data_IF_219895400940
#
_entry.id   IF_219895400940
#
_cell.length_a   1.000
_cell.length_b   1.000
_cell.length_c   1.000
_cell.angle_alpha   90.00
_cell.angle_beta   90.00
_cell.angle_gamma   90.00
#
_symmetry.space_group_name_H-M   'P 1'
#
loop_
_entity.id
_entity.type
_entity.pdbx_description
1 polymer ?
#
# COMPACT_ATOMS: atom_id res chain seq x y z
N UNK A 1 -5.36 -19.85 -11.98
CA UNK A 1 -4.04 -20.33 -11.41
C UNK A 1 -3.40 -18.89 -11.36
N UNK A 2 -2.70 -18.35 -10.37
CA UNK A 2 -1.63 -16.99 -10.42
C UNK A 2 -0.65 -16.87 -11.25
N UNK A 3 -0.30 -16.27 -12.02
CA UNK A 3 1.25 -16.58 -12.73
C UNK A 3 1.67 -14.70 -12.19
N UNK A 4 3.18 -15.19 -11.99
CA UNK A 4 3.78 -14.18 -11.80
C UNK A 4 5.25 -14.08 -12.12
N UNK A 5 5.61 -12.45 -12.57
CA UNK A 5 7.00 -12.46 -13.07
C UNK A 5 7.94 -13.55 -12.43
N UNK A 6 8.76 -14.01 -13.04
CA UNK A 6 9.97 -15.02 -12.41
C UNK A 6 10.87 -14.31 -12.18
N UNK A 7 11.65 -14.61 -10.82
CA UNK A 7 12.62 -13.70 -10.57
C UNK A 7 14.23 -14.67 -11.00
N UNK A 8 14.23 -14.22 -11.94
CA UNK A 8 15.56 -14.53 -12.76
C UNK A 8 17.13 -14.82 -11.63
N UNK A 9 18.35 -15.89 -11.93
CA UNK A 9 19.66 -15.85 -11.37
C UNK A 9 20.19 -14.67 -11.19
N UNK A 10 20.30 -13.26 -11.98
CA UNK A 10 21.09 -12.40 -12.06
C UNK A 10 19.94 -11.66 -11.15
N UNK A 11 18.69 -11.12 -10.66
CA UNK A 11 18.16 -10.90 -9.63
C UNK A 11 18.05 -11.34 -8.50
N UNK A 12 18.08 -12.71 -8.66
CA UNK A 12 18.76 -13.18 -7.00
C UNK A 12 19.90 -12.79 -6.43
N UNK A 13 20.96 -12.97 -6.99
CA UNK A 13 22.50 -12.39 -7.24
C UNK A 13 22.31 -10.77 -5.91
N UNK A 14 21.82 -10.33 -7.24
CA UNK A 14 21.25 -8.93 -6.43
C UNK A 14 20.69 -8.79 -5.61
N UNK A 15 19.78 -9.45 -5.35
CA UNK A 15 19.07 -9.71 -3.45
C UNK A 15 19.69 -9.80 -2.59
N UNK A 16 20.52 -11.06 -3.12
CA UNK A 16 21.13 -11.52 -1.84
C UNK A 16 22.53 -10.68 -1.63
N UNK A 17 23.32 -10.16 -2.64
CA UNK A 17 24.43 -9.21 -2.54
C UNK A 17 23.79 -7.77 -1.89
N UNK A 18 22.54 -7.55 -1.39
CA UNK A 18 21.77 -6.20 -1.01
C UNK A 18 21.59 -7.09 0.44
N UNK A 19 21.16 -8.09 0.85
CA UNK A 19 20.99 -8.66 2.41
C UNK A 19 22.04 -9.09 2.94
N UNK A 20 23.68 -8.98 2.09
CA UNK A 20 24.96 -9.32 2.89
C UNK A 20 25.50 -8.10 3.94
N UNK A 21 26.22 -8.49 4.63
CA UNK A 21 26.45 -7.49 5.60
C UNK A 21 27.13 -6.34 5.36
N UNK A 22 27.07 -5.60 5.69
CA UNK A 22 27.64 -3.85 4.57
C UNK A 22 26.80 -2.45 5.95
N UNK A 23 27.55 -1.57 5.35
CA UNK A 23 27.13 -0.81 6.41
C UNK A 23 25.41 0.07 6.25
N UNK A 24 24.82 0.03 7.53
CA UNK A 24 23.13 -0.04 7.17
C UNK A 24 23.01 0.68 6.92
N UNK A 25 23.46 1.85 7.09
CA UNK A 25 22.92 3.55 6.87
C UNK A 25 23.36 3.66 5.06
N UNK A 26 23.70 2.66 4.27
CA UNK A 26 24.06 2.52 2.91
C UNK A 26 22.88 2.81 2.19
N UNK A 27 22.69 4.12 1.54
CA UNK A 27 21.36 4.33 0.45
C UNK A 27 21.22 3.40 -0.57
N UNK A 28 20.56 2.67 -0.72
CA UNK A 28 20.24 1.58 -1.94
C UNK A 28 19.37 1.83 -2.70
N UNK A 29 17.99 3.23 -2.36
CA UNK A 29 17.49 3.57 -3.47
C UNK A 29 16.92 4.65 -3.16
N UNK A 30 16.70 5.78 -4.15
CA UNK A 30 16.00 7.11 -4.18
C UNK A 30 14.90 7.31 -4.94
N UNK A 31 13.91 7.73 -4.10
CA UNK A 31 12.90 8.27 -5.55
C UNK A 31 11.10 8.45 -4.22
N UNK A 32 10.56 9.54 -5.36
CA UNK A 32 9.24 10.04 -4.16
C UNK A 32 10.00 10.93 -3.09
N UNK A 33 11.48 11.37 -3.06
CA UNK A 33 11.75 11.98 -2.03
C UNK A 33 11.78 11.47 -0.70
N UNK A 34 11.85 9.75 -0.60
CA UNK A 34 12.08 8.73 0.02
C UNK A 34 13.51 8.33 0.08
N UNK A 35 14.35 7.80 0.74
CA UNK A 35 15.48 7.22 0.71
C UNK A 35 15.47 6.37 1.76
N UNK A 36 16.12 4.62 0.65
CA UNK A 36 15.30 3.28 1.29
C UNK A 36 17.56 3.06 1.39
N UNK A 37 17.52 2.79 2.58
CA UNK A 37 18.62 2.56 3.32
C UNK A 37 19.08 1.19 3.32
N UNK A 38 20.48 0.00 3.50
CA UNK A 38 20.18 -1.13 3.82
C UNK A 38 19.38 -1.69 4.77
N UNK A 39 19.21 -1.06 5.93
CA UNK A 39 18.82 -1.22 7.29
C UNK A 39 17.17 -1.46 6.88
N UNK A 40 16.62 -0.72 5.96
CA UNK A 40 15.10 -0.22 5.63
C UNK A 40 15.23 -2.04 4.72
N UNK A 41 15.83 -2.28 3.93
CA UNK A 41 15.77 -3.27 2.96
C UNK A 41 15.45 -4.54 3.67
N UNK A 42 16.63 -4.55 4.54
CA UNK A 42 16.47 -5.46 5.56
C UNK A 42 15.21 -6.02 6.51
N UNK A 43 14.14 -5.39 6.39
CA UNK A 43 12.92 -5.47 6.69
C UNK A 43 12.21 -6.33 5.77
N UNK A 44 13.05 -6.51 4.88
CA UNK A 44 12.29 -7.56 3.61
C UNK A 44 12.49 -8.51 3.79
N UNK A 45 13.80 -8.86 4.47
CA UNK A 45 14.81 -10.29 5.04
C UNK A 45 13.78 -11.74 5.69
N UNK A 46 13.88 -12.45 5.30
CA UNK A 46 13.07 -13.35 6.01
C UNK A 46 11.54 -13.02 6.42
N UNK A 47 11.32 -13.31 8.04
CA UNK A 47 10.11 -12.89 8.59
C UNK A 47 10.49 -11.50 9.19
N UNK A 48 11.14 -10.62 9.15
CA UNK A 48 11.17 -9.71 9.58
C UNK A 48 9.67 -8.44 9.60
N UNK A 49 9.50 -7.85 9.98
CA UNK A 49 8.68 -7.08 9.88
C UNK A 49 8.94 -5.77 8.95
N UNK A 50 7.93 -5.51 7.44
CA UNK A 50 8.11 -4.20 6.90
C UNK A 50 8.19 -3.14 7.96
N UNK A 51 9.11 -1.92 7.54
CA UNK A 51 8.80 -0.43 8.51
C UNK A 51 8.36 0.22 7.36
N UNK A 52 7.97 1.33 7.99
CA UNK A 52 7.45 2.57 7.31
C UNK A 52 7.95 3.02 5.65
N UNK A 53 9.25 3.01 5.90
CA UNK A 53 10.06 3.61 4.57
C UNK A 53 9.56 2.68 3.31
N UNK A 54 9.44 1.26 3.80
CA UNK A 54 9.72 0.23 2.58
C UNK A 54 7.79 0.47 1.85
N UNK A 55 7.09 0.50 3.20
CA UNK A 55 5.37 0.54 2.96
C UNK A 55 5.49 1.57 2.07
N UNK A 56 6.11 3.06 2.73
CA UNK A 56 5.56 3.99 1.60
C UNK A 56 6.46 4.11 0.39
N UNK A 57 7.49 3.37 0.12
CA UNK A 57 8.35 3.88 -1.39
C UNK A 57 7.36 2.58 -2.26
N UNK A 58 6.67 1.06 -1.75
CA UNK A 58 5.89 0.93 -2.89
C UNK A 58 4.61 1.32 -2.76
N UNK A 59 3.99 2.54 -1.98
CA UNK A 59 2.45 2.98 -1.94
C UNK A 59 3.04 3.82 -3.13
N UNK A 60 4.07 4.56 -3.28
CA UNK A 60 4.49 5.34 -4.33
C UNK A 60 4.78 4.91 -5.48
N UNK A 61 5.13 3.89 -5.92
CA UNK A 61 5.10 3.19 -6.62
C UNK A 61 4.23 2.78 -7.36
N UNK A 62 3.36 2.33 -6.58
CA UNK A 62 1.84 1.75 -7.19
C UNK A 62 0.77 3.68 -7.98
N UNK A 63 1.31 4.54 -6.93
CA UNK A 63 0.82 6.01 -7.75
C UNK A 63 1.59 5.80 -9.06
N UNK A 64 2.48 5.84 -9.14
CA UNK A 64 3.17 5.99 -10.35
C UNK A 64 2.58 4.93 -11.48
N UNK A 65 2.62 3.69 -11.02
CA UNK A 65 2.25 3.23 -12.03
C UNK A 65 0.40 3.12 -12.51
N UNK A 66 -0.14 3.75 -11.44
CA UNK A 66 -1.45 4.82 -11.58
C UNK A 66 -1.20 5.45 -13.00
N UNK A 67 -0.29 5.55 -13.57
CA UNK A 67 -0.16 6.87 -14.41
C UNK A 67 -0.30 6.51 -15.89
N UNK A 68 0.01 4.96 -15.72
CA UNK A 68 -0.71 4.11 -16.87
C UNK A 68 -1.62 4.12 -17.42
N UNK A 69 -2.05 3.98 -19.24
CA UNK A 69 -2.78 3.97 -19.18
C UNK A 69 -4.24 2.70 -19.19
N UNK A 70 -5.33 3.18 -19.04
CA UNK A 70 -6.39 1.91 -18.58
C UNK A 70 -6.27 1.30 -16.98
N UNK A 71 -5.36 2.51 -16.30
CA UNK A 71 -5.36 1.84 -14.56
C UNK A 71 -6.50 3.06 -13.57
N UNK A 72 -6.89 2.68 -13.01
CA UNK A 72 -7.63 3.73 -12.13
C UNK A 72 -6.23 4.65 -11.74
N UNK A 73 -6.96 5.84 -11.51
CA UNK A 73 -5.93 6.95 -10.53
C UNK A 73 -6.01 6.83 -9.23
N UNK A 74 -4.67 6.71 -8.72
CA UNK A 74 -4.34 6.59 -7.15
C UNK A 74 -3.88 7.88 -6.17
N UNK A 75 -4.27 7.73 -5.35
CA UNK A 75 -3.81 8.48 -4.10
C UNK A 75 -3.03 7.77 -3.26
N UNK A 76 -1.86 7.79 -2.05
CA UNK A 76 -1.70 6.21 -1.27
C UNK A 76 -1.58 7.90 -0.21
N UNK A 77 -2.16 7.89 0.90
CA UNK A 77 -1.22 8.32 2.24
C UNK A 77 -0.30 7.77 2.50
N UNK A 78 0.47 8.60 3.15
CA UNK A 78 1.62 7.84 3.67
C UNK A 78 1.60 7.21 5.56
N UNK A 79 2.33 6.05 5.38
CA UNK A 79 1.65 5.50 6.97
C UNK A 79 1.26 6.17 8.38
N UNK A 80 1.47 7.56 8.06
CA UNK A 80 1.10 7.92 9.63
C UNK A 80 0.23 9.22 9.51
N UNK A 81 -0.68 8.78 8.59
CA UNK A 81 -1.41 9.55 8.12
C UNK A 81 -2.84 9.33 9.31
N UNK A 82 -3.05 8.12 8.64
CA UNK A 82 -4.20 7.22 9.70
C UNK A 82 -4.23 7.29 10.94
N UNK A 83 -2.82 7.28 11.73
CA UNK A 83 -2.35 7.59 13.21
C UNK A 83 -2.67 8.98 13.53
N UNK A 84 -2.68 9.96 12.55
CA UNK A 84 -2.76 11.46 13.09
C UNK A 84 -3.98 11.53 12.86
N UNK A 85 -5.04 11.61 11.98
CA UNK A 85 -6.41 11.77 11.30
C UNK A 85 -7.02 11.20 12.71
N UNK A 86 -6.79 9.88 13.58
CA UNK A 86 -7.60 9.18 13.89
C UNK A 86 -7.31 9.93 16.17
N UNK A 87 -5.92 10.35 16.18
CA UNK A 87 -5.55 10.74 17.58
C UNK A 87 -5.45 12.53 17.38
N UNK A 88 -5.55 12.87 15.92
CA UNK A 88 -5.22 14.57 16.68
C UNK A 88 -6.35 15.64 15.82
N UNK A 89 -7.33 14.27 14.85
CA UNK A 89 -8.38 14.60 14.01
C UNK A 89 -7.63 15.28 12.67
N UNK A 90 -9.11 16.37 12.30
CA UNK A 90 -8.69 16.50 10.61
C UNK A 90 -7.70 17.75 10.47
N UNK A 91 -8.12 18.33 11.78
CA UNK A 91 -6.88 19.73 11.32
C UNK A 91 -5.16 19.58 11.37
N UNK A 92 -5.10 18.30 12.42
CA UNK A 92 -3.89 17.77 12.07
C UNK A 92 -3.25 17.23 10.92
N UNK A 93 -4.48 17.43 9.93
CA UNK A 93 -3.85 16.28 8.56
C UNK A 93 -4.03 17.05 7.22
N UNK A 94 -4.93 18.25 7.77
CA UNK A 94 -5.57 19.16 6.86
C UNK A 94 -4.39 20.11 6.16
N UNK A 95 -3.47 19.87 5.74
CA UNK A 95 -2.06 20.89 5.28
C UNK A 95 -1.33 19.28 4.57
N UNK A 96 -1.44 18.25 4.70
CA UNK A 96 -1.49 16.89 3.92
C UNK A 96 -2.09 16.64 2.56
N UNK A 97 -2.69 17.58 2.11
CA UNK A 97 -3.32 17.06 1.03
C UNK A 97 -3.45 18.51 0.52
N UNK A 98 -2.37 19.58 0.83
CA UNK A 98 -2.30 21.00 0.16
C UNK A 98 -2.78 20.95 -1.42
N UNK A 99 -1.51 19.52 -2.09
CA UNK A 99 -1.60 19.93 -3.55
C UNK A 99 -2.16 18.66 -4.08
N UNK A 100 -2.98 18.34 -3.28
CA UNK A 100 -3.51 16.83 -3.68
C UNK A 100 -4.84 17.20 -3.67
N UNK A 101 -5.89 16.96 -4.89
CA UNK A 101 -7.21 16.96 -4.42
C UNK A 101 -7.82 15.37 -4.64
N UNK A 102 -7.96 14.77 -3.16
CA UNK A 102 -7.98 13.69 -2.97
C UNK A 102 -9.62 12.88 -3.70
N UNK A 103 -10.62 14.35 -4.26
CA UNK A 103 -11.01 13.72 -5.27
C UNK A 103 -11.47 13.33 -6.58
N UNK A 104 -10.01 13.95 -6.81
CA UNK A 104 -10.04 13.72 -8.19
C UNK A 104 -9.76 12.43 -8.68
N UNK A 105 -9.27 11.20 -7.91
CA UNK A 105 -8.97 10.48 -7.88
C UNK A 105 -9.74 8.57 -7.45
N UNK A 106 -9.35 7.84 -8.31
CA UNK A 106 -10.30 6.32 -8.24
C UNK A 106 -10.61 5.94 -7.01
N UNK A 107 -9.07 5.70 -6.36
CA UNK A 107 -9.03 5.13 -5.56
C UNK A 107 -8.20 6.11 -4.78
N UNK A 108 -8.49 6.05 -3.14
CA UNK A 108 -7.27 6.57 -1.89
C UNK A 108 -6.66 4.80 -1.15
N UNK A 109 -5.82 4.76 -1.13
CA UNK A 109 -4.97 3.65 -0.70
C UNK A 109 -4.58 4.79 1.03
N UNK A 110 -5.12 4.16 1.96
CA UNK A 110 -4.40 4.61 3.39
C UNK A 110 -3.76 3.01 4.16
N UNK A 111 -2.63 3.22 3.99
CA UNK A 111 -1.77 1.99 4.70
C UNK A 111 -2.05 2.54 6.59
N UNK A 112 -2.58 1.49 7.70
CA UNK A 112 -3.05 1.55 8.95
C UNK A 112 -1.97 0.86 9.47
N UNK A 113 -1.00 1.23 10.52
CA UNK A 113 -0.22 0.69 11.94
C UNK A 113 -1.33 0.73 12.65
N UNK A 114 -1.21 -0.49 13.16
CA UNK A 114 -1.87 -0.50 14.98
C UNK A 114 -1.00 -1.42 15.89
N UNK A 115 -0.04 -0.49 16.31
CA UNK A 115 1.02 -1.07 17.04
C UNK A 115 1.71 -1.68 15.83
N UNK A 116 1.88 -3.28 16.32
CA UNK A 116 2.43 -3.86 15.51
C UNK A 116 2.09 -4.07 14.48
N UNK A 117 1.25 -4.51 13.66
CA UNK A 117 0.05 -4.44 13.13
C UNK A 117 -0.54 -3.91 11.98
N UNK A 118 0.09 -4.32 10.30
CA UNK A 118 -0.08 -3.46 9.52
C UNK A 118 -1.39 -4.06 8.67
N UNK A 119 -2.38 -2.92 8.14
CA UNK A 119 -3.44 -3.57 7.67
C UNK A 119 -3.86 -2.05 6.39
N UNK A 120 -4.61 -2.24 5.71
CA UNK A 120 -4.92 -1.31 4.48
C UNK A 120 -6.66 -0.93 4.57
N UNK A 121 -6.74 0.38 4.33
CA UNK A 121 -8.47 0.87 4.24
C UNK A 121 -7.90 1.31 2.51
N UNK A 122 -9.03 1.10 1.94
CA UNK A 122 -9.49 1.77 0.36
C UNK A 122 -10.33 2.35 0.20
N UNK A 123 -10.37 3.02 -0.18
CA UNK A 123 -11.44 4.40 -0.74
C UNK A 123 -11.52 4.18 -2.05
N UNK A 124 -12.75 3.65 -2.31
CA UNK A 124 -12.95 3.17 -4.01
C UNK A 124 -14.14 4.44 -4.34
N UNK A 125 -14.19 5.29 -4.85
CA UNK A 125 -15.27 6.58 -5.19
C UNK A 125 -15.49 6.02 -6.70
N UNK A 126 -15.30 5.22 -7.25
CA UNK A 126 -16.05 4.13 -8.49
C UNK A 126 -17.28 3.72 -7.74
N UNK A 127 -16.84 3.31 -6.67
CA UNK A 127 -17.65 2.16 -6.38
C UNK A 127 -18.40 2.30 -5.47
N UNK A 128 -18.09 3.44 -4.51
CA UNK A 128 -18.84 4.39 -3.34
C UNK A 128 -18.71 3.54 -2.02
N UNK A 129 -17.39 3.14 -1.80
CA UNK A 129 -17.21 2.33 -0.79
C UNK A 129 -15.62 2.90 -0.20
N UNK A 130 -15.91 2.34 1.25
CA UNK A 130 -14.50 1.90 2.59
C UNK A 130 -13.83 0.91 2.71
N UNK A 131 -13.32 0.02 2.02
CA UNK A 131 -13.12 -1.42 2.42
C UNK A 131 -11.72 -1.05 3.68
N UNK A 132 -11.86 -2.31 4.71
CA UNK A 132 -10.68 -2.54 5.54
C UNK A 132 -10.41 -3.69 5.00
N UNK A 133 -8.71 -3.81 4.69
CA UNK A 133 -8.10 -5.31 4.63
C UNK A 133 -7.56 -5.31 5.49
N UNK A 134 -7.63 -7.06 6.52
CA UNK A 134 -6.69 -7.58 7.57
C UNK A 134 -6.45 -8.56 6.80
N UNK A 135 -5.45 -8.73 7.23
CA UNK A 135 -4.61 -10.45 6.96
C UNK A 135 -5.11 -11.48 7.78
N UNK A 136 -5.05 -10.73 9.20
CA UNK A 136 -5.23 -11.77 10.26
C UNK A 136 -7.17 -11.77 10.42
N UNK A 137 -7.69 -11.22 9.62
CA UNK A 137 -9.37 -11.22 9.65
C UNK A 137 -9.77 -10.24 10.85
N UNK A 138 -9.50 -9.38 10.99
CA UNK A 138 -9.54 -8.50 12.08
C UNK A 138 -10.76 -7.44 11.66
N UNK A 139 -11.70 -7.36 12.34
CA UNK A 139 -12.59 -6.18 11.79
C UNK A 139 -12.38 -5.14 12.28
N UNK A 140 -12.76 -4.07 11.68
CA UNK A 140 -12.13 -2.60 11.99
C UNK A 140 -13.23 -1.34 11.74
N UNK A 141 -14.47 -1.48 11.83
CA UNK A 141 -15.32 -0.66 11.32
C UNK A 141 -15.34 0.73 11.09
N UNK A 142 -14.61 0.97 12.39
CA UNK A 142 -13.98 2.30 13.00
C UNK A 142 -13.35 3.19 12.17
N UNK A 143 -12.15 1.80 11.41
CA UNK A 143 -11.39 2.93 10.87
C UNK A 143 -11.96 3.63 9.60
N UNK A 144 -13.02 2.80 9.13
CA UNK A 144 -13.90 3.06 7.88
C UNK A 144 -14.89 4.24 8.09
N UNK A 145 -15.12 4.64 8.95
CA UNK A 145 -15.85 5.92 9.48
C UNK A 145 -15.34 6.97 9.97
N UNK A 146 -14.22 6.65 10.31
CA UNK A 146 -13.00 8.04 10.36
C UNK A 146 -12.53 8.26 9.13
N UNK A 147 -12.74 7.70 8.44
CA UNK A 147 -12.12 7.85 7.04
C UNK A 147 -13.25 8.69 6.09
N UNK A 148 -14.55 7.95 6.16
CA UNK A 148 -15.71 8.67 6.18
C UNK A 148 -16.12 9.79 6.37
N UNK A 149 -15.91 10.37 7.57
CA UNK A 149 -15.92 11.34 8.41
C UNK A 149 -14.57 12.58 7.68
N UNK A 150 -13.43 12.12 7.82
CA UNK A 150 -12.26 13.12 6.83
C UNK A 150 -12.91 12.99 5.54
N UNK A 151 -13.50 12.18 4.93
CA UNK A 151 -14.04 12.94 3.42
C UNK A 151 -15.23 13.84 3.40
N UNK A 152 -16.00 14.12 4.54
CA UNK A 152 -16.50 14.76 4.74
C UNK A 152 -16.09 16.29 5.21
N UNK A 153 -15.68 16.19 5.83
CA UNK A 153 -14.21 17.33 6.17
C UNK A 153 -13.50 17.90 5.36
N UNK A 154 -12.85 17.08 4.48
CA UNK A 154 -11.95 17.69 3.25
C UNK A 154 -13.02 18.52 1.83
N UNK A 155 -13.54 17.94 2.11
CA UNK A 155 -14.97 18.49 1.26
C UNK A 155 -15.00 19.54 1.70
N UNK A 156 -15.24 19.98 2.66
CA UNK A 156 -15.98 20.96 3.28
C UNK A 156 -14.88 22.26 3.08
N UNK A 157 -13.50 21.41 3.51
CA UNK A 157 -12.65 22.64 3.93
C UNK A 157 -12.02 22.66 2.55
N UNK A 158 -12.19 21.92 1.52
CA UNK A 158 -11.29 22.21 0.16
C UNK A 158 -12.05 22.54 -1.16
N UNK A 159 -13.48 21.77 -1.19
CA UNK A 159 -14.48 22.28 -2.45
C UNK A 159 -15.74 23.00 -1.54
N UNK A 160 -15.44 23.74 -0.36
CA UNK A 160 -16.94 24.63 -0.11
C UNK A 160 -18.12 23.79 -0.10
N UNK A 161 -18.12 22.41 -0.50
CA UNK A 161 -19.89 21.81 0.00
C UNK A 161 -19.58 20.35 0.22
N UNK A 162 -20.67 20.39 0.82
CA UNK A 162 -20.82 18.66 1.56
C UNK A 162 -20.39 17.63 0.67
N UNK A 163 -20.11 16.47 1.16
CA UNK A 163 -19.54 15.41 0.55
C UNK A 163 -21.13 14.91 0.68
N UNK A 164 -21.07 14.29 -0.92
CA UNK A 164 -22.62 13.06 -1.01
C UNK A 164 -22.35 12.25 -0.35
N UNK A 165 -23.12 11.58 0.51
CA UNK A 165 -22.44 10.06 0.75
C UNK A 165 -23.58 9.05 0.80
N UNK A 166 -24.89 9.67 -0.08
CA UNK A 166 -25.51 8.72 -0.72
C UNK A 166 -25.17 7.61 -1.73
N UNK A 167 -25.55 6.19 -1.03
CA UNK A 167 -25.14 5.04 -1.26
C UNK A 167 -23.62 4.58 -1.50
N UNK A 168 -22.79 5.24 -0.44
CA UNK A 168 -21.60 5.06 0.07
C UNK A 168 -21.95 3.13 1.45
N UNK A 169 -21.06 2.84 1.01
CA UNK A 169 -21.21 1.47 1.70
C UNK A 169 -19.77 1.20 2.50
N UNK A 170 -19.62 0.77 3.69
CA UNK A 170 -18.76 0.34 4.63
C UNK A 170 -18.48 -1.27 4.73
N UNK A 171 -17.03 -1.98 4.49
CA UNK A 171 -16.62 -3.28 4.40
C UNK A 171 -15.61 -3.48 5.15
N UNK A 172 -15.59 -4.55 5.78
CA UNK A 172 -14.15 -5.27 6.80
C UNK A 172 -13.98 -6.49 5.89
N UNK A 173 -12.94 -6.27 5.30
CA UNK A 173 -12.68 -8.24 5.02
C UNK A 173 -12.19 -8.81 5.72
N UNK A 174 -12.62 -10.19 5.69
CA UNK A 174 -11.67 -11.06 6.40
C UNK A 174 -11.41 -12.59 5.52
N UNK A 175 -12.68 -13.56 5.86
CA UNK A 175 -12.56 -14.60 5.29
C UNK A 175 -12.58 -14.45 3.69
N UNK A 176 -12.93 -13.32 3.05
CA UNK A 176 -12.88 -13.18 1.52
C UNK A 176 -11.40 -12.98 0.98
N UNK A 177 -11.08 -12.56 1.88
CA UNK A 177 -8.89 -12.19 1.45
C UNK A 177 -8.33 -13.43 1.63
N UNK A 178 -7.00 -13.27 0.91
CA UNK A 178 -6.01 -14.42 1.53
C UNK A 178 -5.59 -13.84 3.12
N UNK A 179 -5.42 -14.68 3.57
CA UNK A 179 -4.66 -14.14 4.89
C UNK A 179 -3.68 -14.96 4.91
N UNK A 180 -2.42 -14.34 6.22
CA UNK A 180 -1.51 -14.20 6.77
C UNK A 180 -1.70 -15.54 7.94
N UNK A 181 -0.66 -16.67 7.68
CA UNK A 181 -0.36 -17.24 8.09
C UNK A 181 0.80 -17.50 9.33
N UNK A 182 1.51 -16.51 9.55
CA UNK A 182 2.53 -15.75 10.37
C UNK A 182 2.26 -14.60 11.23
N UNK A 183 2.87 -14.12 11.84
CA UNK A 183 3.02 -13.03 12.89
C UNK A 183 3.45 -11.80 11.45
N UNK A 184 4.64 -12.12 10.81
CA UNK A 184 5.41 -10.99 10.26
C UNK A 184 4.93 -10.55 9.12
N UNK A 185 4.28 -10.83 8.15
CA UNK A 185 3.92 -10.73 6.65
C UNK A 185 2.37 -10.17 6.54
N UNK A 186 2.76 -9.21 7.31
CA UNK A 186 1.04 -8.36 7.79
C UNK A 186 1.75 -7.25 6.70
N UNK A 187 2.43 -6.71 6.62
CA UNK A 187 2.78 -5.51 5.57
C UNK A 187 3.14 -5.68 4.27
N UNK A 188 3.58 -7.27 3.87
CA UNK A 188 3.19 -7.72 2.51
C UNK A 188 2.15 -8.21 1.85
N UNK A 189 1.20 -8.89 2.91
CA UNK A 189 -0.42 -8.88 2.69
C UNK A 189 -0.77 -7.52 2.26
N UNK A 190 -0.54 -6.01 3.19
CA UNK A 190 -0.58 -5.30 2.76
C UNK A 190 -0.83 -4.61 0.77
N UNK A 191 0.46 -4.70 0.92
CA UNK A 191 1.30 -4.04 -0.06
C UNK A 191 0.39 -4.55 -1.23
N UNK A 192 0.41 -6.29 -1.39
CA UNK A 192 -0.11 -6.69 -2.08
C UNK A 192 -1.58 -6.60 -2.38
N UNK A 193 -2.79 -6.54 -1.27
CA UNK A 193 -3.68 -5.93 -1.69
C UNK A 193 -4.04 -4.51 -2.49
N UNK A 194 -3.15 -4.00 -2.02
CA UNK A 194 -2.93 -2.42 -2.79
C UNK A 194 -2.76 -2.79 -4.39
N UNK A 195 -1.77 -3.49 -4.49
CA UNK A 195 -1.26 -3.68 -5.73
C UNK A 195 -2.38 -4.04 -6.44
N UNK A 196 -3.30 -5.39 -6.06
CA UNK A 196 -4.27 -5.73 -6.50
C UNK A 196 -5.35 -5.11 -7.42
N UNK A 197 -5.76 -4.25 -6.03
CA UNK A 197 -6.79 -3.54 -6.16
C UNK A 197 -6.20 -2.37 -7.34
N UNK A 198 -5.50 -1.86 -6.96
CA UNK A 198 -4.91 -0.57 -8.23
C UNK A 198 -4.93 -0.63 -9.22
N UNK A 199 -4.38 -2.05 -9.86
CA UNK A 199 -4.51 -2.75 -11.34
C UNK A 199 -6.19 -3.17 -11.82
N UNK A 200 -6.82 -3.19 -10.66
CA UNK A 200 -8.29 -3.77 -10.88
C UNK A 200 -8.23 -5.37 -11.26
N UNK A 201 -7.65 -6.17 -10.35
CA UNK A 201 -7.54 -7.69 -10.41
C UNK A 201 -7.87 -8.04 -9.33
N UNK A 202 -8.31 -9.48 -9.34
CA UNK A 202 -8.60 -10.07 -8.52
C UNK A 202 -7.71 -10.43 -7.26
N UNK A 203 -7.61 -10.58 -5.72
CA UNK A 203 -6.44 -10.68 -4.84
C UNK A 203 -6.62 -12.56 -5.12
N UNK A 204 -5.61 -12.77 -5.64
CA UNK A 204 -5.54 -13.83 -6.24
C UNK A 204 -4.13 -15.02 -5.92
N UNK A 205 -3.87 -14.03 -4.47
CA UNK A 205 -2.05 -14.27 -4.05
C UNK A 205 -2.92 -15.13 -2.79
N UNK A 206 -1.91 -16.16 -1.69
CA UNK A 206 -1.97 -16.72 -1.02
C UNK A 206 -0.44 -16.66 0.19
N UNK A 207 -0.56 -17.09 1.32
CA UNK A 207 0.44 -16.83 1.93
C UNK A 207 1.75 -17.59 1.40
N UNK A 208 1.77 -18.40 0.36
CA UNK A 208 2.88 -19.38 -0.41
C UNK A 208 3.66 -18.28 -1.28
N UNK A 209 3.25 -17.78 -1.01
CA UNK A 209 3.81 -16.44 -2.34
C UNK A 209 4.61 -15.45 -1.36
N UNK A 210 4.34 -15.38 -0.22
CA UNK A 210 5.23 -14.51 0.58
C UNK A 210 6.63 -14.29 0.16
N UNK A 211 7.38 -15.74 0.43
CA UNK A 211 9.02 -15.61 0.49
C UNK A 211 9.04 -14.44 -1.35
N UNK A 212 8.51 -15.06 -2.18
CA UNK A 212 8.88 -14.81 -3.27
C UNK A 212 8.31 -12.92 -3.66
N UNK A 213 7.25 -12.54 -2.98
CA UNK A 213 7.10 -11.44 -3.24
C UNK A 213 7.56 -10.45 -2.38
N UNK A 214 8.58 -10.86 -1.01
CA UNK A 214 9.69 -10.20 -0.39
C UNK A 214 10.79 -9.82 -1.12
N UNK A 215 11.09 -10.97 -2.23
CA UNK A 215 12.42 -10.96 -3.20
C UNK A 215 12.32 -10.44 -4.45
N UNK A 216 10.75 -10.09 -4.58
CA UNK A 216 10.76 -9.22 -5.69
C UNK A 216 10.39 -7.97 -5.31
N UNK A 217 9.88 -7.67 -4.54
CA UNK A 217 10.09 -6.20 -3.47
C UNK A 217 11.10 -5.28 -3.42
N UNK A 218 11.66 -6.44 -3.28
CA UNK A 218 13.99 -6.03 -3.11
C UNK A 218 14.24 -5.29 -4.21
N UNK A 219 13.94 -6.30 -5.39
CA UNK A 219 14.64 -6.04 -6.89
C UNK A 219 13.58 -4.70 -7.29
N UNK A 220 12.16 -4.75 -7.15
CA UNK A 220 11.10 -3.63 -6.91
C UNK A 220 11.87 -1.81 -6.66
N UNK A 221 12.30 -2.20 -5.50
CA UNK A 221 12.97 -0.91 -4.44
C UNK A 221 14.11 -0.36 -5.58
N UNK A 222 14.86 -1.41 -5.42
CA UNK A 222 16.32 -1.17 -6.10
C UNK A 222 16.17 -0.38 -7.12
N UNK A 223 15.01 -1.04 -8.25
CA UNK A 223 15.34 -0.96 -9.70
C UNK A 223 14.19 0.64 -9.66
N UNK A 224 13.00 0.93 -8.36
CA UNK A 224 12.32 1.94 -8.75
C UNK A 224 11.32 1.77 -9.84
N UNK A 225 10.75 0.40 -9.62
CA UNK A 225 9.46 0.05 -10.59
C UNK A 225 9.21 -1.06 -10.51
N UNK A 226 7.86 -1.38 -10.52
CA UNK A 226 7.03 -2.62 -10.17
C UNK A 226 7.52 -3.84 -11.28
N UNK A 227 8.05 -4.87 -10.84
CA UNK A 227 8.00 -5.67 -11.87
C UNK A 227 6.92 -6.26 -12.71
N UNK A 228 6.76 -6.24 -13.69
CA UNK A 228 5.27 -6.43 -14.69
C UNK A 228 5.72 -7.61 -15.44
N UNK A 229 4.31 -8.30 -15.78
CA UNK A 229 4.41 -10.03 -16.49
C UNK A 229 3.92 -9.29 -17.66
N UNK A 230 4.78 -9.12 -18.87
CA UNK A 230 3.65 -7.80 -20.08
C UNK A 230 3.76 -8.93 -20.79
N UNK A 231 2.50 -8.71 -21.29
CA UNK A 231 1.78 -9.60 -21.83
C UNK A 231 1.36 -9.22 -23.51
N UNK A 232 1.90 -8.11 -23.53
CA UNK A 232 1.61 -7.21 -24.33
C UNK A 232 2.20 -7.34 -25.31
N UNK A 233 2.67 -8.12 -26.50
CA UNK A 233 3.42 -8.17 -27.26
C UNK A 233 2.20 -8.46 -27.97
N UNK A 234 2.12 -8.35 -28.31
CA UNK A 234 1.61 -8.79 -28.56
C UNK A 234 1.04 -8.14 -29.38
#
# INVERSE_FOLDING_TARGET
MASFPEITEEMEKEIKNVFRNGNQDEVLSEAFRLTITRKDIQTLNHLNWLNDEIINFYMNMLMERSKEKGLPSVHAFNTFFFTKLKTAGYQAVKRWTKKVDVFSVDILLVPIHLGVHWCLAVVDFRKKNITYYDSMGGINNEACRILLQYLKQESIDKKRKEFDTNGWQLFSKKSQIPQQMNGSDCGMFACKYADCITKDRPINFTQQHMPYFRKRMVWEILHRKLLEHHHHHH
#
